data_IF_820641126610
#
_entry.id   IF_820641126610
#
_cell.length_a   1.000
_cell.length_b   1.000
_cell.length_c   1.000
_cell.angle_alpha   90.00
_cell.angle_beta   90.00
_cell.angle_gamma   90.00
#
_symmetry.space_group_name_H-M   'P 1'
#
loop_
_entity.id
_entity.type
_entity.pdbx_description
1 polymer ?
#
# COMPACT_ATOMS: atom_id res chain seq x y z
N UNK A 1 9.16 -17.52 2.95
CA UNK A 1 8.72 -16.72 2.02
C UNK A 1 7.17 -16.48 1.37
N UNK A 2 5.99 -16.14 1.76
CA UNK A 2 4.88 -16.09 1.43
C UNK A 2 5.14 -15.02 -0.25
N UNK A 3 4.37 -15.23 -1.37
CA UNK A 3 4.42 -14.26 -2.16
C UNK A 3 2.73 -14.18 -3.01
N UNK A 4 2.95 -13.16 -3.35
CA UNK A 4 1.32 -12.19 -4.12
C UNK A 4 1.85 -12.17 -5.31
N UNK A 5 0.96 -12.48 -6.20
CA UNK A 5 1.29 -11.92 -7.63
C UNK A 5 -0.39 -11.51 -8.21
N UNK A 6 -0.52 -10.14 -8.58
CA UNK A 6 -1.48 -9.78 -9.13
C UNK A 6 -1.42 -8.42 -9.98
N UNK A 7 -2.29 -9.55 -11.43
CA UNK A 7 -1.39 -8.48 -12.56
C UNK A 7 -0.30 -8.77 -13.09
N UNK A 8 0.23 -9.80 -13.05
CA UNK A 8 1.92 -9.38 -13.69
C UNK A 8 2.61 -9.28 -12.25
N UNK A 9 2.40 -8.28 -11.44
CA UNK A 9 3.38 -7.33 -10.66
C UNK A 9 3.13 -8.24 -9.49
N UNK A 10 4.31 -8.39 -8.78
CA UNK A 10 4.53 -9.70 -7.56
C UNK A 10 4.95 -8.70 -6.67
N UNK A 11 4.71 -9.09 -5.40
CA UNK A 11 5.15 -8.31 -4.00
C UNK A 11 5.38 -9.99 -3.10
N UNK A 12 6.36 -9.77 -2.02
CA UNK A 12 6.96 -10.58 -0.92
C UNK A 12 7.04 -9.91 0.37
N UNK A 13 6.83 -11.02 0.88
CA UNK A 13 7.03 -10.85 2.71
C UNK A 13 7.44 -12.33 3.24
N UNK A 14 8.49 -12.47 4.58
CA UNK A 14 8.60 -13.25 5.47
C UNK A 14 7.38 -13.33 6.13
N UNK A 15 7.23 -14.89 6.33
CA UNK A 15 5.62 -15.41 7.07
C UNK A 15 5.98 -15.39 8.46
N UNK A 16 7.48 -15.82 8.93
CA UNK A 16 8.45 -16.33 9.99
C UNK A 16 8.18 -17.70 10.50
N UNK A 17 7.48 -18.41 9.83
CA UNK A 17 7.41 -19.83 9.72
C UNK A 17 8.38 -20.28 9.09
N UNK A 18 9.22 -21.35 9.89
CA UNK A 18 10.86 -22.23 9.50
C UNK A 18 9.66 -23.64 9.41
N UNK A 19 10.09 -24.18 7.93
CA UNK A 19 9.96 -25.17 7.61
C UNK A 19 10.93 -26.02 7.32
N UNK A 20 10.62 -27.40 7.73
CA UNK A 20 12.13 -28.36 6.86
C UNK A 20 11.73 -28.40 5.93
N UNK A 21 12.78 -28.41 5.11
CA UNK A 21 12.42 -28.50 3.45
C UNK A 21 11.98 -29.72 2.94
N UNK A 22 12.37 -31.00 3.67
CA UNK A 22 12.07 -32.34 3.20
C UNK A 22 10.32 -32.59 3.86
N UNK A 23 9.92 -31.76 4.77
CA UNK A 23 8.46 -31.66 5.18
C UNK A 23 7.58 -30.70 4.28
N UNK A 24 8.39 -29.79 3.37
CA UNK A 24 7.77 -29.21 2.28
C UNK A 24 6.84 -29.81 1.25
N UNK A 25 5.84 -29.73 0.79
CA UNK A 25 4.93 -30.18 -0.51
C UNK A 25 5.10 -28.67 -0.91
N UNK A 26 5.90 -28.53 -2.43
CA UNK A 26 6.23 -27.20 -2.77
C UNK A 26 4.56 -27.37 -3.84
N UNK A 27 4.24 -28.39 -4.12
CA UNK A 27 2.64 -28.87 -4.99
C UNK A 27 1.39 -28.42 -4.30
N UNK A 28 1.42 -28.55 -3.07
CA UNK A 28 0.47 -27.94 -2.21
C UNK A 28 0.39 -27.08 -1.63
N UNK A 29 1.53 -26.15 -1.03
CA UNK A 29 1.88 -25.32 -0.45
C UNK A 29 1.76 -25.61 0.88
N UNK A 30 2.26 -26.55 1.63
CA UNK A 30 1.88 -26.88 2.97
C UNK A 30 2.88 -28.12 3.25
N UNK A 31 3.03 -28.37 5.00
CA UNK A 31 3.94 -29.26 5.58
C UNK A 31 3.15 -30.52 5.24
N UNK A 32 3.80 -31.50 5.13
CA UNK A 32 3.50 -32.83 5.34
C UNK A 32 3.98 -33.44 6.39
N UNK A 33 3.91 -33.90 7.02
CA UNK A 33 4.05 -35.04 8.38
C UNK A 33 2.79 -35.28 9.10
N UNK A 34 3.50 -36.33 9.76
CA UNK A 34 2.07 -36.96 10.79
C UNK A 34 2.45 -36.06 12.83
N UNK A 35 1.77 -35.64 12.78
CA UNK A 35 2.05 -34.60 14.54
C UNK A 35 0.87 -33.20 14.40
N UNK A 36 0.77 -33.04 15.77
CA UNK A 36 0.52 -31.85 15.79
C UNK A 36 0.77 -30.51 15.35
N UNK A 37 1.89 -30.49 15.19
CA UNK A 37 2.87 -29.18 14.87
C UNK A 37 2.16 -29.40 13.71
N UNK A 38 2.67 -30.03 12.93
CA UNK A 38 2.53 -30.11 11.27
C UNK A 38 1.08 -29.52 10.92
N UNK A 39 0.01 -30.07 11.53
CA UNK A 39 -1.02 -29.58 11.82
C UNK A 39 -1.20 -28.05 12.06
N UNK A 40 -1.20 -27.57 13.32
CA UNK A 40 -1.20 -25.93 13.05
C UNK A 40 -0.35 -24.84 12.11
N UNK A 41 1.31 -25.86 12.10
CA UNK A 41 1.69 -24.99 11.15
C UNK A 41 0.28 -24.90 9.74
N UNK A 42 -0.15 -25.77 9.18
CA UNK A 42 -0.60 -25.66 7.98
C UNK A 42 -1.76 -25.08 8.17
N UNK A 43 -2.56 -24.96 9.64
CA UNK A 43 -3.81 -23.99 9.77
C UNK A 43 -2.87 -23.10 9.97
N UNK A 44 -1.91 -22.39 10.26
CA UNK A 44 -1.67 -21.05 10.25
C UNK A 44 -0.80 -20.48 8.69
N UNK A 45 -0.60 -21.76 7.78
CA UNK A 45 -0.61 -21.30 6.20
C UNK A 45 -2.00 -21.03 5.59
N UNK A 46 -3.01 -21.93 5.93
CA UNK A 46 -4.28 -21.24 5.21
C UNK A 46 -5.09 -20.10 5.93
N UNK A 47 -5.01 -19.99 7.11
CA UNK A 47 -4.98 -18.62 7.37
C UNK A 47 -4.25 -17.43 7.21
N UNK A 48 -3.17 -17.28 6.68
CA UNK A 48 -2.24 -16.45 6.40
C UNK A 48 -3.26 -16.07 5.01
N UNK A 49 -3.42 -17.41 4.05
CA UNK A 49 -3.82 -17.51 2.86
C UNK A 49 -5.54 -16.54 2.88
N UNK A 50 -6.52 -16.67 4.12
CA UNK A 50 -7.88 -16.07 4.29
C UNK A 50 -7.47 -14.61 4.35
N UNK A 51 -6.52 -14.59 5.11
CA UNK A 51 -6.55 -13.09 5.16
C UNK A 51 -6.19 -12.03 4.13
N UNK A 52 -5.11 -12.55 3.68
CA UNK A 52 -4.99 -11.96 2.46
C UNK A 52 -5.66 -12.03 1.28
N UNK A 53 -6.69 -12.94 1.13
CA UNK A 53 -7.97 -13.41 0.32
C UNK A 53 -8.59 -11.90 0.86
N UNK A 54 -8.93 -11.67 2.42
CA UNK A 54 -9.87 -10.72 2.75
C UNK A 54 -9.41 -9.59 2.78
N UNK A 55 -8.28 -9.45 2.37
CA UNK A 55 -7.44 -7.93 2.55
C UNK A 55 -7.64 -7.36 0.88
N UNK A 56 -7.48 -8.58 0.00
CA UNK A 56 -7.61 -8.11 -1.58
C UNK A 56 -9.46 -7.70 -1.63
N UNK A 57 -9.77 -8.62 -1.15
CA UNK A 57 -11.45 -8.44 -1.32
C UNK A 57 -11.76 -6.88 -0.76
N UNK A 58 -11.36 -6.57 0.21
CA UNK A 58 -11.98 -4.99 1.08
C UNK A 58 -10.90 -3.81 0.20
N UNK A 59 -10.34 -4.30 -0.49
CA UNK A 59 -9.49 -3.48 -0.94
C UNK A 59 -9.88 -3.18 -2.48
N UNK A 60 -10.19 -4.02 -3.09
CA UNK A 60 -10.71 -3.78 -4.25
C UNK A 60 -12.16 -3.41 -4.39
N UNK A 61 -13.25 -3.62 -3.15
CA UNK A 61 -14.65 -2.97 -3.13
C UNK A 61 -14.23 -1.27 -2.20
N UNK A 62 -13.00 -1.26 -1.91
CA UNK A 62 -13.05 0.32 -1.59
C UNK A 62 -12.35 1.21 -2.89
N UNK A 63 -11.12 0.78 -2.98
CA UNK A 63 -10.15 1.38 -4.39
C UNK A 63 -10.74 0.74 -6.08
N UNK A 64 -11.65 0.07 -6.18
CA UNK A 64 -12.02 -0.57 -7.33
C UNK A 64 -10.93 -1.33 -7.85
N UNK A 65 -9.09 -0.77 -7.45
CA UNK A 65 -8.26 -1.43 -7.85
C UNK A 65 -7.17 -2.05 -6.86
N UNK A 66 -7.23 -3.09 -7.22
CA UNK A 66 -5.99 -3.86 -6.42
C UNK A 66 -4.56 -4.05 -6.81
N UNK A 67 -3.32 -3.82 -6.05
CA UNK A 67 -2.23 -4.13 -6.42
C UNK A 67 -1.53 -4.92 -5.29
N UNK A 68 -0.82 -5.90 -5.28
CA UNK A 68 -0.12 -7.13 -4.87
C UNK A 68 0.93 -6.31 -3.58
N UNK A 69 1.46 -5.28 -3.82
CA UNK A 69 1.85 -4.29 -2.82
C UNK A 69 0.97 -3.57 -2.10
N UNK A 70 -0.15 -3.15 -2.54
CA UNK A 70 -1.05 -3.03 -1.04
C UNK A 70 -1.49 -3.90 -0.14
N UNK A 71 -2.01 -4.96 -1.17
CA UNK A 71 -2.41 -6.65 0.11
C UNK A 71 -1.43 -6.63 0.85
N UNK A 72 0.07 -6.42 0.38
CA UNK A 72 1.15 -6.87 1.61
C UNK A 72 1.14 -6.05 2.23
N UNK A 73 1.75 -4.70 2.18
CA UNK A 73 1.63 -3.14 3.17
C UNK A 73 0.18 -3.86 3.97
N UNK A 74 -1.05 -3.68 3.32
CA UNK A 74 -2.24 -3.69 4.55
C UNK A 74 -2.07 -5.24 5.27
N UNK A 75 -1.32 -6.47 4.82
CA UNK A 75 -1.13 -7.56 6.24
C UNK A 75 -0.26 -6.98 6.76
N UNK A 76 0.76 -6.44 6.52
CA UNK A 76 1.83 -6.24 7.75
C UNK A 76 1.62 -4.94 8.58
N UNK A 77 0.09 -4.63 8.42
CA UNK A 77 0.19 -3.68 9.18
C UNK A 77 0.76 -2.00 8.93
N UNK A 78 1.18 -2.16 7.68
CA UNK A 78 2.00 -0.85 7.13
C UNK A 78 0.97 -0.23 6.11
N UNK A 79 -0.22 -0.22 6.89
CA UNK A 79 -1.50 0.56 5.97
C UNK A 79 -1.43 2.09 5.47
N UNK A 80 -0.35 2.62 4.79
CA UNK A 80 -0.75 3.78 4.20
C UNK A 80 -1.97 4.03 3.49
N UNK A 81 -2.74 4.61 4.55
CA UNK A 81 -4.00 5.25 4.34
C UNK A 81 -3.64 5.62 2.82
N UNK A 82 -4.74 5.88 1.81
CA UNK A 82 -4.38 6.46 0.37
C UNK A 82 -4.31 7.85 0.47
N UNK A 83 -2.91 8.98 0.50
CA UNK A 83 -2.82 9.64 0.93
C UNK A 83 -3.29 10.94 -0.17
N UNK A 84 -4.11 11.54 0.23
CA UNK A 84 -5.04 12.80 -0.29
C UNK A 84 -3.94 13.55 -1.61
N UNK A 85 -4.12 14.16 -2.30
CA UNK A 85 -3.18 15.07 -3.39
C UNK A 85 -2.71 15.93 -2.64
N UNK A 86 -3.45 16.58 -1.61
CA UNK A 86 -2.80 17.90 -0.73
C UNK A 86 -2.00 17.37 0.52
N UNK A 87 -2.05 16.37 1.27
CA UNK A 87 -1.51 15.53 1.88
C UNK A 87 -0.35 15.30 1.01
N UNK A 88 -0.25 14.47 -0.09
CA UNK A 88 1.25 14.51 -0.39
C UNK A 88 1.85 15.87 -0.85
N UNK A 89 1.25 16.73 -1.46
CA UNK A 89 2.12 18.27 -1.50
C UNK A 89 2.32 18.34 0.21
N UNK A 90 1.63 18.51 0.81
CA UNK A 90 1.98 18.99 2.42
C UNK A 90 3.49 18.30 3.04
N UNK A 91 3.66 16.97 2.66
CA UNK A 91 4.39 16.35 2.96
C UNK A 91 5.58 16.35 2.02
N UNK A 92 5.31 16.88 0.93
CA UNK A 92 6.77 17.17 0.09
C UNK A 92 7.16 18.32 0.33
N UNK A 93 6.56 19.70 0.97
CA UNK A 93 6.70 20.65 1.10
C UNK A 93 7.18 20.72 2.60
N UNK A 94 7.15 19.90 3.45
CA UNK A 94 7.82 19.70 4.94
C UNK A 94 9.25 19.38 4.78
N UNK A 95 9.12 18.57 3.88
CA UNK A 95 10.39 17.83 3.26
C UNK A 95 11.60 18.79 2.96
N UNK A 96 11.27 20.09 2.08
CA UNK A 96 11.66 20.91 1.03
C UNK A 96 11.79 22.00 2.41
N UNK A 97 10.95 22.16 3.57
CA UNK A 97 11.36 23.06 4.14
C UNK A 97 12.79 22.97 5.07
N UNK A 98 12.72 21.58 5.57
CA UNK A 98 13.90 21.14 5.99
C UNK A 98 15.40 21.28 5.55
N UNK A 99 15.13 21.57 4.32
CA UNK A 99 16.48 21.50 3.50
C UNK A 99 16.84 23.03 3.25
N UNK A 100 15.93 24.09 3.71
CA UNK A 100 15.75 25.61 3.44
C UNK A 100 17.56 26.08 4.39
N UNK A 101 17.99 26.76 3.37
CA UNK A 101 19.67 27.13 4.46
C UNK A 101 20.78 26.65 4.68
N UNK A 102 20.30 25.07 4.03
CA UNK A 102 21.65 24.22 3.40
C UNK A 102 21.74 24.06 2.37
N UNK A 103 20.39 23.30 1.28
CA UNK A 103 20.87 23.06 -0.08
C UNK A 103 19.58 23.59 -1.10
N UNK A 104 18.56 24.43 -0.26
CA UNK A 104 17.28 24.74 -0.92
C UNK A 104 17.04 26.13 0.03
N UNK A 105 16.75 27.05 -1.06
CA UNK A 105 15.64 28.40 -0.57
C UNK A 105 14.69 28.69 -0.61
N UNK A 106 14.47 29.45 0.58
CA UNK A 106 12.85 29.91 1.10
C UNK A 106 12.33 30.36 -0.03
N UNK A 107 12.80 30.82 -0.80
CA UNK A 107 12.08 31.51 -1.98
C UNK A 107 11.32 30.50 -2.95
N UNK A 108 11.57 29.53 -2.98
CA UNK A 108 11.32 28.26 -3.59
C UNK A 108 10.23 27.71 -2.84
N UNK A 109 10.51 27.37 -1.06
CA UNK A 109 9.23 26.81 -0.48
C UNK A 109 7.86 27.77 -0.45
N UNK A 110 8.63 28.81 -0.48
CA UNK A 110 6.98 29.56 -0.64
C UNK A 110 6.46 29.61 -1.90
N UNK A 111 7.23 29.48 -2.78
CA UNK A 111 6.38 29.16 -4.11
C UNK A 111 5.05 27.57 -4.31
N UNK A 112 6.06 26.73 -3.31
CA UNK A 112 5.32 25.57 -3.32
C UNK A 112 4.12 25.81 -2.07
N UNK A 113 4.05 26.45 -1.19
CA UNK A 113 3.18 26.67 -0.22
C UNK A 113 2.19 27.04 -1.15
N UNK A 114 2.61 28.11 -2.16
CA UNK A 114 1.30 28.55 -2.95
C UNK A 114 0.66 27.93 -3.71
N UNK A 115 1.76 27.01 -4.70
CA UNK A 115 0.94 26.27 -5.34
C UNK A 115 0.06 25.22 -4.42
N UNK A 116 0.31 24.93 -3.60
CA UNK A 116 -0.54 24.17 -2.79
C UNK A 116 -1.56 24.41 -2.26
N UNK A 117 -2.08 25.77 -2.26
CA UNK A 117 -3.15 26.73 -1.79
C UNK A 117 -4.13 27.10 -2.78
N UNK A 118 -3.44 27.32 -4.58
CA UNK A 118 -3.68 27.26 -5.86
C UNK A 118 -4.68 25.63 -6.12
N UNK A 119 -3.83 24.97 -5.60
CA UNK A 119 -4.64 23.48 -5.65
C UNK A 119 -5.75 22.95 -5.09
N UNK A 120 -5.59 23.81 -3.46
CA UNK A 120 -6.94 23.39 -2.82
C UNK A 120 -8.07 24.32 -3.06
N UNK A 121 -7.53 25.97 -3.90
CA UNK A 121 -9.16 26.33 -3.68
C UNK A 121 -9.53 25.49 -5.57
N UNK A 122 -8.75 25.25 -6.62
CA UNK A 122 -9.35 24.94 -8.24
C UNK A 122 -9.74 23.45 -7.58
N UNK A 123 -9.51 22.92 -6.50
CA UNK A 123 -10.24 21.24 -6.14
C UNK A 123 -11.47 21.46 -5.69
N UNK A 124 -11.04 22.70 -4.63
CA UNK A 124 -12.80 23.29 -3.95
C UNK A 124 -13.79 23.61 -4.83
N UNK A 125 -13.36 24.29 -6.15
CA UNK A 125 -13.86 25.39 -6.72
C UNK A 125 -14.33 24.35 -8.22
N UNK A 126 -13.67 23.38 -8.71
CA UNK A 126 -13.96 22.69 -9.31
C UNK A 126 -15.01 21.55 -9.46
N UNK A 127 -14.65 20.64 -7.65
CA UNK A 127 -15.19 19.08 -7.55
C UNK A 127 -15.79 19.33 -6.43
N UNK A 128 -15.98 20.59 -5.37
CA UNK A 128 -16.98 20.43 -4.31
C UNK A 128 -16.05 19.67 -2.92
N UNK A 129 -15.29 19.40 -3.59
CA UNK A 129 -14.66 18.70 -2.43
C UNK A 129 -13.28 19.53 -1.97
N UNK A 130 -12.98 18.83 -0.31
CA UNK A 130 -11.95 19.58 0.13
C UNK A 130 -10.57 19.33 -0.35
N UNK A 131 -10.20 18.59 -0.34
CA UNK A 131 -9.36 17.23 -0.88
C UNK A 131 -10.07 16.06 -2.31
N UNK A 132 -8.61 15.51 -2.77
CA UNK A 132 -9.01 14.53 -3.87
C UNK A 132 -8.03 13.31 -3.56
N UNK A 133 -8.45 12.02 -3.73
CA UNK A 133 -8.04 10.89 -3.52
C UNK A 133 -6.72 10.64 -5.04
N UNK A 134 -5.48 10.72 -4.95
CA UNK A 134 -4.54 10.47 -5.72
C UNK A 134 -4.55 9.27 -6.68
N UNK A 135 -5.50 8.62 -6.48
CA UNK A 135 -6.06 7.07 -8.00
C UNK A 135 -7.26 8.07 -8.51
N UNK A 136 -8.05 9.36 -8.38
CA UNK A 136 -9.44 9.13 -9.43
C UNK A 136 -8.45 9.86 -10.13
N UNK A 137 -8.22 9.20 -11.68
CA UNK A 137 -7.61 9.38 -12.58
C UNK A 137 -8.48 10.60 -13.28
N UNK A 138 -7.57 11.66 -13.59
CA UNK A 138 -8.19 13.23 -14.33
C UNK A 138 -8.27 12.38 -15.49
N UNK A 139 -9.38 12.03 -15.62
CA UNK A 139 -10.28 12.22 -17.32
C UNK A 139 -10.10 13.64 -18.08
N UNK A 140 -9.31 13.78 -18.05
CA UNK A 140 -9.09 15.17 -18.45
C UNK A 140 -10.43 15.51 -19.91
N UNK A 141 -11.12 14.99 -20.32
CA UNK A 141 -12.35 14.78 -21.27
C UNK A 141 -13.45 13.61 -21.17
N UNK A 142 -14.64 13.80 -20.35
CA UNK A 142 -15.52 12.86 -19.90
C UNK A 142 -15.98 12.06 -21.43
#
# INVERSE_FOLDING_TARGET
>A
MARITIDGKLAQFNTKLEVNPKNWSAKTGKVNGRGAEFTRMNEMLDSIKATLHRHYQTILERDSYVTAEKVRNVFLGKEERAKTLLQVFSQHNEQYALKVGKTATQKTYTRYELTKNRLAEYIHDKYNVEDMEKAREFDPLG
#
